data_IF_236948137374
#
_entry.id   IF_236948137374
#
_cell.length_a   1.000
_cell.length_b   1.000
_cell.length_c   1.000
_cell.angle_alpha   90.00
_cell.angle_beta   90.00
_cell.angle_gamma   90.00
#
_symmetry.space_group_name_H-M   'P 1'
#
loop_
_entity.id
_entity.type
_entity.pdbx_description
1 polymer ?
#
# COMPACT_ATOMS: atom_id res chain seq x y z
N UNK A 1 44.42 10.84 22.20
CA UNK A 1 42.98 10.64 22.87
C UNK A 1 41.73 11.35 22.32
N UNK A 2 41.61 12.89 21.92
CA UNK A 2 40.84 13.72 20.81
C UNK A 2 40.72 12.85 19.46
N UNK A 3 41.47 12.24 19.16
CA UNK A 3 41.09 11.67 17.63
C UNK A 3 40.00 10.47 17.50
N UNK A 4 40.60 9.63 19.04
CA UNK A 4 39.55 8.34 18.65
C UNK A 4 37.55 8.92 19.30
N UNK A 5 37.74 10.07 20.24
CA UNK A 5 36.84 10.67 20.63
C UNK A 5 36.10 10.93 19.39
N UNK A 6 36.40 11.54 18.36
CA UNK A 6 35.95 12.48 17.08
C UNK A 6 35.52 11.18 15.76
N UNK A 7 36.33 9.62 16.06
CA UNK A 7 35.37 9.16 15.53
C UNK A 7 34.43 8.34 15.71
N UNK A 8 34.13 8.02 16.79
CA UNK A 8 33.34 7.82 17.59
C UNK A 8 31.79 8.28 17.79
N UNK A 9 32.56 9.97 17.72
CA UNK A 9 30.83 10.97 17.62
C UNK A 9 30.55 10.97 15.95
N UNK A 10 31.53 10.42 15.10
CA UNK A 10 30.97 10.39 13.41
C UNK A 10 30.54 8.98 13.70
N UNK A 11 31.14 7.91 13.90
CA UNK A 11 29.67 6.72 13.82
C UNK A 11 28.77 6.46 14.54
N UNK A 12 28.32 7.15 15.72
CA UNK A 12 27.42 7.66 16.37
C UNK A 12 26.60 8.03 15.65
N UNK A 13 26.98 9.33 14.77
CA UNK A 13 26.23 9.99 13.98
C UNK A 13 25.66 9.41 12.61
N UNK A 14 26.42 8.67 11.94
CA UNK A 14 26.31 8.35 10.41
C UNK A 14 25.27 6.61 11.02
N UNK A 15 25.50 5.89 12.08
CA UNK A 15 24.46 5.07 12.40
C UNK A 15 22.26 5.78 12.99
N UNK A 16 23.07 6.81 13.31
CA UNK A 16 21.43 7.67 13.81
C UNK A 16 21.20 8.11 12.49
N UNK A 17 21.77 8.74 11.49
CA UNK A 17 21.72 9.48 10.28
C UNK A 17 21.04 8.24 9.20
N UNK A 18 21.36 6.62 9.57
CA UNK A 18 21.00 5.29 9.12
C UNK A 18 19.61 5.36 9.57
N UNK A 19 19.38 5.12 10.81
CA UNK A 19 18.25 4.93 11.53
C UNK A 19 17.10 6.00 10.81
N UNK A 20 17.27 6.93 11.22
CA UNK A 20 16.53 8.19 10.70
C UNK A 20 15.87 7.92 9.28
N UNK A 21 16.99 7.49 8.16
CA UNK A 21 16.66 7.53 6.86
C UNK A 21 15.57 6.19 6.61
N UNK A 22 16.10 4.93 7.65
CA UNK A 22 15.01 4.37 6.87
C UNK A 22 14.06 3.83 7.51
N UNK A 23 13.71 4.63 8.61
CA UNK A 23 12.37 5.72 9.27
C UNK A 23 11.24 6.54 8.63
N UNK A 24 12.21 7.32 7.79
CA UNK A 24 11.44 8.08 6.85
C UNK A 24 11.38 7.89 5.09
N UNK A 25 12.23 6.82 5.06
CA UNK A 25 12.03 5.76 3.66
C UNK A 25 10.94 4.84 3.10
N UNK A 26 10.69 4.00 4.60
CA UNK A 26 9.70 3.54 4.76
C UNK A 26 8.07 3.81 3.98
N UNK A 27 7.71 4.89 4.84
CA UNK A 27 6.77 5.86 4.32
C UNK A 27 7.09 6.22 3.16
N UNK A 28 7.49 7.27 2.89
CA UNK A 28 7.66 7.40 1.12
C UNK A 28 7.33 6.18 0.20
N UNK A 29 8.40 5.17 -0.21
CA UNK A 29 7.97 3.87 -0.45
C UNK A 29 7.03 3.63 -0.78
N UNK A 30 6.24 3.11 0.85
CA UNK A 30 5.20 2.86 0.91
C UNK A 30 3.77 3.53 0.28
N UNK A 31 4.35 5.09 0.33
CA UNK A 31 3.60 6.47 -0.38
C UNK A 31 3.27 5.76 -1.79
N UNK A 32 4.36 5.95 -2.08
CA UNK A 32 5.24 5.76 -4.05
C UNK A 32 4.15 4.11 -4.45
N UNK A 33 4.26 3.67 -3.66
CA UNK A 33 3.90 1.87 -3.84
C UNK A 33 2.33 2.07 -4.20
N UNK A 34 2.02 2.45 -2.97
CA UNK A 34 0.53 2.77 -3.38
C UNK A 34 -0.31 3.76 -4.31
N UNK A 35 0.28 4.56 -4.46
CA UNK A 35 0.08 5.69 -5.81
C UNK A 35 0.43 5.17 -6.89
N UNK A 36 1.03 4.30 -7.53
CA UNK A 36 1.53 3.67 -8.62
C UNK A 36 0.44 2.24 -8.62
N UNK A 37 0.33 2.26 -7.50
CA UNK A 37 -1.15 0.48 -7.70
C UNK A 37 -2.35 1.43 -7.90
N UNK A 38 -2.63 2.52 -7.41
CA UNK A 38 -3.74 3.45 -7.45
C UNK A 38 -3.82 4.01 -9.49
N UNK A 39 -2.98 4.38 -9.78
CA UNK A 39 -2.79 4.54 -10.94
C UNK A 39 -3.26 3.23 -11.76
N UNK A 40 -2.17 2.32 -11.80
CA UNK A 40 -2.75 1.43 -12.50
C UNK A 40 -4.07 0.47 -12.62
N UNK A 41 -4.12 0.77 -11.36
CA UNK A 41 -6.05 0.37 -11.25
C UNK A 41 -7.07 1.21 -11.57
N UNK A 42 -6.92 2.52 -11.97
CA UNK A 42 -7.54 3.85 -12.54
C UNK A 42 -7.30 3.18 -14.13
N UNK A 43 -6.58 2.38 -14.97
CA UNK A 43 -6.59 2.36 -15.99
C UNK A 43 -6.60 0.35 -16.29
N UNK A 44 -7.30 0.01 -15.25
CA UNK A 44 -7.07 -1.45 -15.12
C UNK A 44 -5.76 -2.03 -15.92
N UNK A 45 -4.90 -1.51 -15.69
CA UNK A 45 -3.86 -1.98 -16.52
C UNK A 45 -2.86 -3.45 -15.68
N UNK A 46 -2.54 -4.28 -16.26
CA UNK A 46 -1.65 -5.62 -15.63
C UNK A 46 -0.84 -4.71 -14.92
N UNK A 47 -0.97 -5.29 -13.50
CA UNK A 47 0.12 -5.23 -12.80
C UNK A 47 0.31 -6.09 -11.46
N UNK A 48 1.62 -6.29 -11.12
CA UNK A 48 2.10 -7.33 -10.15
C UNK A 48 2.93 -6.23 -8.90
N UNK A 49 2.65 -6.43 -7.79
CA UNK A 49 3.41 -5.70 -7.20
C UNK A 49 3.37 -6.34 -5.28
N UNK A 50 4.81 -6.52 -4.71
CA UNK A 50 4.92 -6.64 -3.70
C UNK A 50 5.02 -5.83 -2.75
N UNK A 51 4.16 -5.44 -1.53
CA UNK A 51 3.98 -4.65 -0.89
C UNK A 51 4.89 -5.05 0.72
N UNK A 52 5.72 -4.47 1.22
CA UNK A 52 6.15 -4.52 2.52
C UNK A 52 4.64 -3.49 3.44
N UNK A 53 4.49 -4.44 4.26
CA UNK A 53 3.82 -3.53 5.61
C UNK A 53 4.60 -3.01 6.13
N UNK A 54 4.21 -1.72 6.61
CA UNK A 54 5.02 -1.38 7.75
C UNK A 54 5.16 -1.85 9.01
N UNK A 55 4.02 -2.24 9.61
CA UNK A 55 3.35 -2.35 10.51
C UNK A 55 3.84 -4.32 10.94
N UNK A 56 3.52 -4.71 10.27
CA UNK A 56 3.87 -6.43 10.21
C UNK A 56 5.42 -6.29 9.77
N UNK A 57 5.79 -5.74 9.15
CA UNK A 57 7.17 -6.17 8.55
C UNK A 57 6.75 -7.53 7.02
N UNK A 58 5.58 -7.87 7.39
CA UNK A 58 5.34 -8.82 6.04
C UNK A 58 4.95 -8.33 4.26
N UNK A 59 5.81 -9.07 3.70
CA UNK A 59 5.55 -8.46 2.07
C UNK A 59 4.06 -9.46 1.39
N UNK A 60 3.08 -8.51 1.37
CA UNK A 60 1.94 -8.85 0.94
C UNK A 60 1.77 -8.60 -0.96
N UNK A 61 1.42 -9.99 -1.45
CA UNK A 61 1.28 -9.27 -2.88
C UNK A 61 0.15 -9.11 -3.27
N UNK A 62 -0.02 -7.79 -3.96
CA UNK A 62 -1.36 -7.35 -4.68
C UNK A 62 -1.01 -7.04 -6.63
N UNK A 63 -2.11 -7.79 -7.27
CA UNK A 63 -2.30 -7.63 -8.46
C UNK A 63 -3.32 -7.44 -9.21
N UNK A 64 -3.16 -6.70 -10.23
CA UNK A 64 -4.39 -6.83 -11.34
C UNK A 64 -4.19 -6.96 -12.22
N UNK A 65 -5.07 -8.00 -12.66
CA UNK A 65 -4.87 -9.12 -13.61
C UNK A 65 -5.09 -7.93 -14.62
N UNK A 66 -6.13 -7.05 -15.22
CA UNK A 66 -6.13 -6.78 -16.24
C UNK A 66 -7.56 -6.80 -16.62
N UNK A 67 -8.05 -5.97 -17.69
CA UNK A 67 -9.41 -6.32 -17.95
C UNK A 67 -9.92 -7.30 -18.51
N UNK A 68 -11.22 -8.13 -18.01
CA UNK A 68 -11.53 -9.88 -18.32
C UNK A 68 -13.09 -8.68 -18.07
N UNK A 69 -13.41 -9.35 -19.27
CA UNK A 69 -15.18 -9.22 -20.13
C UNK A 69 -16.49 -8.23 -18.91
N UNK A 70 -15.56 -6.57 -19.24
CA UNK A 70 -15.80 -5.56 -18.99
C UNK A 70 -15.95 -5.53 -17.09
N UNK A 71 -15.05 -6.14 -16.76
CA UNK A 71 -14.58 -6.17 -15.41
C UNK A 71 -13.01 -6.04 -14.91
N UNK A 72 -12.69 -5.49 -14.00
CA UNK A 72 -11.45 -5.08 -13.76
C UNK A 72 -11.44 -6.48 -12.59
N UNK A 73 -10.45 -7.34 -12.46
CA UNK A 73 -10.14 -8.14 -11.66
C UNK A 73 -8.64 -7.70 -10.59
N UNK A 74 -8.81 -7.86 -9.32
CA UNK A 74 -7.80 -7.39 -8.51
C UNK A 74 -7.57 -8.77 -7.76
N UNK A 75 -6.35 -8.59 -7.21
CA UNK A 75 -6.28 -9.97 -6.61
C UNK A 75 -5.18 -9.30 -5.18
N UNK A 76 -5.35 -9.79 -4.10
CA UNK A 76 -4.49 -9.37 -2.72
C UNK A 76 -4.64 -10.38 -1.89
N UNK A 77 -3.08 -10.81 -1.88
CA UNK A 77 -2.80 -11.42 -0.38
C UNK A 77 -2.76 -11.20 0.86
N UNK A 78 -3.42 -12.15 1.66
CA UNK A 78 -3.83 -11.33 2.71
C UNK A 78 -2.57 -11.91 3.72
N UNK A 79 -2.43 -11.95 4.79
CA UNK A 79 -1.87 -12.51 6.00
C UNK A 79 -1.74 -13.94 6.44
N UNK A 80 -2.76 -14.71 5.42
CA UNK A 80 -2.99 -16.27 5.72
C UNK A 80 -2.81 -16.36 3.79
N UNK A 81 -2.60 -18.19 3.70
CA UNK A 81 -2.38 -18.56 2.43
C UNK A 81 -3.59 -17.87 1.38
N UNK A 82 -4.30 -17.05 1.67
CA UNK A 82 -5.66 -16.78 1.12
C UNK A 82 -5.52 -15.53 0.07
N UNK A 83 -6.03 -15.71 -0.88
CA UNK A 83 -5.90 -14.60 -1.64
C UNK A 83 -7.22 -14.08 -1.66
N UNK A 84 -7.55 -12.48 -1.87
CA UNK A 84 -8.72 -12.03 -1.63
C UNK A 84 -8.70 -11.80 -3.51
N UNK A 85 -9.97 -12.08 -3.83
CA UNK A 85 -9.98 -11.78 -5.47
C UNK A 85 -11.28 -11.03 -5.59
N UNK A 86 -10.71 -9.60 -6.48
CA UNK A 86 -12.21 -9.05 -6.29
C UNK A 86 -12.46 -8.25 -7.76
N UNK A 87 -13.49 -9.01 -8.29
CA UNK A 87 -13.87 -8.21 -10.01
C UNK A 87 -15.07 -7.24 -9.53
N UNK A 88 -14.48 -6.10 -10.24
CA UNK A 88 -14.91 -4.58 -10.57
C UNK A 88 -15.59 -4.32 -11.71
N UNK A 89 -16.84 -3.49 -11.62
CA UNK A 89 -17.44 -3.47 -13.00
C UNK A 89 -16.63 -1.89 -13.63
N UNK A 90 -15.91 -2.05 -14.44
CA UNK A 90 -14.78 -0.99 -15.07
C UNK A 90 -15.61 0.00 -15.20
N UNK A 91 -16.14 1.10 -15.17
CA UNK A 91 -17.52 2.30 -14.59
C UNK A 91 -17.06 2.20 -13.14
N UNK A 92 -16.87 1.50 -11.98
CA UNK A 92 -16.39 1.58 -10.82
C UNK A 92 -14.80 2.14 -10.53
N UNK A 93 -14.23 1.33 -11.13
CA UNK A 93 -12.81 0.96 -10.94
C UNK A 93 -12.12 2.70 -10.89
N UNK A 94 -12.65 3.84 -11.72
CA UNK A 94 -11.92 4.99 -11.14
C UNK A 94 -12.03 5.63 -9.93
N UNK A 95 -13.28 5.50 -9.38
CA UNK A 95 -13.58 6.00 -8.07
C UNK A 95 -12.68 4.89 -7.18
N UNK A 96 -13.05 3.84 -7.10
CA UNK A 96 -12.06 2.88 -6.31
C UNK A 96 -10.57 3.41 -6.57
N UNK A 97 -9.50 3.29 -7.50
CA UNK A 97 -8.38 4.19 -7.53
C UNK A 97 -8.52 5.32 -7.15
N UNK A 98 -9.12 6.77 -7.18
CA UNK A 98 -9.42 7.97 -6.45
C UNK A 98 -9.01 7.47 -5.09
N UNK A 99 -9.83 6.44 -4.39
CA UNK A 99 -9.88 6.02 -2.86
C UNK A 99 -8.33 5.48 -3.10
N UNK A 100 -8.00 4.47 -3.14
CA UNK A 100 -6.53 4.19 -2.82
C UNK A 100 -5.50 5.50 -2.98
N UNK A 101 -5.78 6.16 -4.02
CA UNK A 101 -4.98 7.21 -4.03
C UNK A 101 -5.16 8.22 -2.93
N UNK A 102 -5.90 8.33 -2.53
CA UNK A 102 -5.65 9.24 -1.00
C UNK A 102 -6.00 8.37 0.04
N UNK A 103 -5.93 7.05 0.08
CA UNK A 103 -4.82 6.59 0.92
C UNK A 103 -3.95 6.55 0.92
N UNK A 104 -3.13 6.43 -0.39
CA UNK A 104 -1.85 7.11 -0.43
C UNK A 104 -1.27 8.53 0.41
N UNK A 105 -2.17 9.48 0.28
CA UNK A 105 -2.16 11.04 0.51
C UNK A 105 -2.68 10.75 2.71
N UNK A 106 -2.71 9.67 2.59
CA UNK A 106 -3.29 9.82 4.14
C UNK A 106 -2.03 9.12 4.96
N UNK A 107 -1.14 8.58 4.94
CA UNK A 107 -0.05 7.98 4.88
C UNK A 107 1.08 9.42 4.94
N UNK A 108 0.60 9.89 6.63
CA UNK A 108 1.72 10.35 7.29
C UNK A 108 3.49 10.60 6.87
N UNK A 109 4.09 11.67 6.65
CA UNK A 109 5.64 11.57 6.65
C UNK A 109 6.07 10.72 7.53
N UNK A 110 5.89 10.24 8.79
CA UNK A 110 5.98 9.44 9.86
C UNK A 110 6.43 8.34 9.87
N UNK A 111 4.92 7.69 8.97
CA UNK A 111 4.74 6.54 8.82
C UNK A 111 2.83 6.06 9.85
N UNK A 112 2.61 7.40 10.34
CA UNK A 112 1.10 7.68 11.09
C UNK A 112 0.11 7.18 9.92
N UNK A 113 -0.62 6.55 9.96
CA UNK A 113 -2.01 6.40 9.21
C UNK A 113 -2.65 7.74 9.73
N UNK A 114 -3.60 8.28 9.21
CA UNK A 114 -4.48 9.38 9.34
C UNK A 114 -5.61 8.72 8.83
N UNK A 115 -6.88 7.75 9.72
CA UNK A 115 -7.61 7.05 9.51
C UNK A 115 -8.61 8.53 9.18
N UNK A 116 -9.23 8.98 8.13
CA UNK A 116 -10.32 9.79 8.01
C UNK A 116 -11.68 8.89 7.80
N UNK A 117 -12.32 8.60 8.99
CA UNK A 117 -13.34 7.73 8.75
C UNK A 117 -14.70 8.74 9.29
N UNK A 118 -14.98 8.97 7.49
CA UNK A 118 -16.22 9.90 6.93
C UNK A 118 -17.40 8.83 6.75
N UNK A 119 -18.16 8.96 8.05
CA UNK A 119 -19.10 7.98 8.00
C UNK A 119 -20.81 8.24 7.17
N UNK A 120 -20.47 9.32 6.50
CA UNK A 120 -21.56 9.47 5.56
C UNK A 120 -20.96 9.17 4.18
N UNK A 121 -20.02 8.70 3.66
CA UNK A 121 -19.54 7.88 2.73
C UNK A 121 -18.74 6.50 2.87
N UNK A 122 -19.55 5.39 2.44
CA UNK A 122 -18.64 4.40 3.18
C UNK A 122 -17.49 4.08 2.45
N UNK A 123 -16.62 4.34 3.26
CA UNK A 123 -14.67 3.99 2.99
C UNK A 123 -14.76 2.65 1.76
N UNK A 124 -14.50 3.93 0.61
CA UNK A 124 -14.26 2.52 -0.55
C UNK A 124 -13.62 1.22 -0.32
N UNK A 125 -12.61 1.28 0.30
CA UNK A 125 -12.11 -0.24 1.60
C UNK A 125 -13.11 -0.88 1.97
N UNK A 126 -13.78 -0.49 2.69
CA UNK A 126 -15.31 -1.15 3.50
C UNK A 126 -15.83 -1.71 2.08
N UNK A 127 -16.33 -0.87 1.08
CA UNK A 127 -16.92 -1.15 -0.37
C UNK A 127 -16.50 -2.61 -0.68
N UNK A 128 -14.81 -2.73 -0.88
CA UNK A 128 -13.84 -3.80 -1.34
C UNK A 128 -14.53 -4.74 -0.55
N UNK A 129 -13.83 -4.85 0.70
CA UNK A 129 -13.90 -5.72 1.77
C UNK A 129 -15.15 -6.63 1.97
N UNK A 130 -16.20 -5.65 1.79
CA UNK A 130 -17.65 -6.02 2.02
C UNK A 130 -18.30 -6.52 0.09
N UNK A 131 -17.74 -6.11 -0.52
CA UNK A 131 -18.08 -6.24 -2.12
C UNK A 131 -18.56 -8.19 -2.44
N UNK A 132 -19.96 -8.12 -2.52
CA UNK A 132 -19.97 -9.70 -3.07
C UNK A 132 -19.71 -9.97 -4.33
N UNK A 133 -18.98 -9.32 -4.99
CA UNK A 133 -17.50 -9.34 -6.13
C UNK A 133 -16.38 -10.00 -5.70
N UNK A 134 -16.33 -9.99 -3.94
CA UNK A 134 -15.13 -10.32 -3.79
C UNK A 134 -15.29 -11.68 -3.29
N UNK A 135 -14.31 -12.65 -3.33
CA UNK A 135 -13.58 -14.01 -3.07
C UNK A 135 -12.85 -14.39 -2.50
N UNK A 136 -12.68 -15.03 -1.15
CA UNK A 136 -11.42 -15.71 -0.88
C UNK A 136 -11.00 -17.09 -1.57
N UNK A 137 -9.97 -17.46 -2.43
CA UNK A 137 -9.27 -17.88 -3.25
C UNK A 137 -8.09 -19.04 -2.45
N UNK A 138 -8.11 -20.39 -2.43
CA UNK A 138 -6.55 -20.60 -2.02
C UNK A 138 -5.57 -20.06 -3.18
N UNK A 139 -4.34 -20.12 -2.85
CA UNK A 139 -3.26 -19.29 -3.35
C UNK A 139 -2.09 -20.51 -3.29
#
# INVERSE_FOLDING_TARGET
>A
MIWIKRIGIVLLLAVIGSLIWSWQAGPIRMKRDISGFAEKMGSCSAFNQDFKDLFSGKTMNRAIAGPEDDTCVVRMQTYSPQILQCSFAMEDVPELARAFARQADNIGFFGGWRVNINTQNPDPWQRIMNNPACKMIEG
#
